data_IF_100939876230
#
_entry.id   IF_100939876230
#
_cell.length_a   1.000
_cell.length_b   1.000
_cell.length_c   1.000
_cell.angle_alpha   90.00
_cell.angle_beta   90.00
_cell.angle_gamma   90.00
#
_symmetry.space_group_name_H-M   'P 1'
#
loop_
_entity.id
_entity.type
_entity.pdbx_description
1 polymer ?
#
# COMPACT_ATOMS: atom_id res chain seq x y z
N UNK A 1 -17.77 47.92 -26.39
CA UNK A 1 -16.31 46.91 -26.36
C UNK A 1 -16.14 45.71 -25.38
N UNK A 2 -16.24 46.71 -24.09
CA UNK A 2 -15.32 46.29 -22.78
C UNK A 2 -15.95 44.90 -22.42
N UNK A 3 -17.58 44.85 -22.63
CA UNK A 3 -17.98 43.80 -21.98
C UNK A 3 -17.91 42.31 -23.37
N UNK A 4 -17.04 42.18 -24.40
CA UNK A 4 -16.91 41.27 -25.42
C UNK A 4 -15.54 40.94 -24.69
N UNK A 5 -14.56 41.67 -24.33
CA UNK A 5 -13.33 41.05 -23.49
C UNK A 5 -13.27 40.52 -22.85
N UNK A 6 -14.05 40.69 -21.86
CA UNK A 6 -14.24 40.20 -20.70
C UNK A 6 -14.82 38.25 -20.68
N UNK A 7 -15.71 38.14 -21.77
CA UNK A 7 -16.36 37.21 -22.19
C UNK A 7 -15.62 35.87 -22.73
N UNK A 8 -14.32 36.93 -23.36
CA UNK A 8 -13.25 36.01 -23.75
C UNK A 8 -12.22 35.64 -22.94
N UNK A 9 -11.97 36.49 -21.96
CA UNK A 9 -10.97 35.91 -20.03
C UNK A 9 -11.38 35.03 -19.89
N UNK A 10 -13.06 35.54 -19.61
CA UNK A 10 -13.36 34.27 -18.67
C UNK A 10 -13.14 32.64 -19.53
N UNK A 11 -13.59 32.64 -20.66
CA UNK A 11 -13.75 31.57 -21.66
C UNK A 11 -11.98 30.91 -21.50
N UNK A 12 -11.31 31.94 -21.77
CA UNK A 12 -9.52 31.42 -22.01
C UNK A 12 -9.28 30.94 -20.29
N UNK A 13 -10.14 31.38 -18.68
CA UNK A 13 -9.89 30.72 -18.01
C UNK A 13 -10.45 29.35 -17.62
N UNK A 14 -11.60 28.87 -18.05
CA UNK A 14 -12.18 27.66 -18.20
C UNK A 14 -11.46 26.79 -18.63
N UNK A 15 -10.92 26.96 -19.71
CA UNK A 15 -10.20 26.52 -20.84
C UNK A 15 -8.76 25.76 -20.26
N UNK A 16 -8.10 26.84 -19.88
CA UNK A 16 -6.91 26.51 -18.75
C UNK A 16 -7.10 25.62 -17.33
N UNK A 17 -8.25 26.19 -16.76
CA UNK A 17 -8.80 25.21 -15.70
C UNK A 17 -9.16 23.66 -16.54
N UNK A 18 -9.72 23.74 -17.26
CA UNK A 18 -9.92 22.26 -17.47
C UNK A 18 -8.79 21.40 -17.69
N UNK A 19 -7.89 22.36 -18.73
CA UNK A 19 -6.74 21.18 -18.90
C UNK A 19 -5.93 21.03 -17.47
N UNK A 20 -5.60 22.26 -16.52
CA UNK A 20 -5.29 21.83 -15.66
C UNK A 20 -5.53 20.47 -14.81
N UNK A 21 -6.92 20.44 -14.85
CA UNK A 21 -7.90 19.77 -14.17
C UNK A 21 -7.71 18.34 -14.61
N UNK A 22 -7.66 18.18 -16.27
CA UNK A 22 -7.85 16.78 -16.79
C UNK A 22 -5.77 16.74 -16.75
N UNK A 23 -4.82 17.39 -16.52
CA UNK A 23 -3.63 17.14 -16.31
C UNK A 23 -3.53 16.42 -14.78
N UNK A 24 -4.01 16.73 -13.64
CA UNK A 24 -4.31 16.48 -12.20
C UNK A 24 -4.82 15.04 -12.27
N UNK A 25 -6.17 15.35 -12.90
CA UNK A 25 -6.97 14.00 -13.20
C UNK A 25 -6.17 12.64 -13.57
N UNK A 26 -5.41 12.88 -14.40
CA UNK A 26 -4.49 11.94 -14.55
C UNK A 26 -3.40 11.52 -14.14
N UNK A 27 -2.67 12.07 -14.08
CA UNK A 27 -1.46 11.96 -12.50
C UNK A 27 -2.02 11.23 -11.43
N UNK A 28 -3.76 11.95 -11.21
CA UNK A 28 -4.07 11.41 -9.73
C UNK A 28 -3.98 9.93 -9.94
N UNK A 29 -5.04 9.41 -11.04
CA UNK A 29 -5.28 8.24 -11.52
C UNK A 29 -4.25 7.58 -11.62
N UNK A 30 -3.34 7.77 -12.36
CA UNK A 30 -2.17 7.26 -12.63
C UNK A 30 -1.20 6.62 -11.28
N UNK A 31 -1.04 7.63 -10.22
CA UNK A 31 -0.93 7.16 -9.10
C UNK A 31 -1.60 6.35 -8.18
N UNK A 32 -2.75 6.52 -8.27
CA UNK A 32 -3.87 5.70 -7.97
C UNK A 32 -3.74 4.02 -8.22
N UNK A 33 -3.62 3.74 -9.38
CA UNK A 33 -3.36 2.70 -9.87
C UNK A 33 -1.73 1.96 -9.84
N UNK A 34 -0.84 3.05 -9.34
CA UNK A 34 0.43 2.37 -8.98
C UNK A 34 0.39 1.91 -7.63
N UNK A 35 0.03 2.32 -6.61
CA UNK A 35 -0.47 2.64 -5.04
C UNK A 35 -1.27 0.80 -5.32
N UNK A 36 -2.20 1.13 -6.17
CA UNK A 36 -3.56 -0.63 -6.20
C UNK A 36 -2.42 -1.58 -6.33
N UNK A 37 -2.01 -1.39 -7.47
CA UNK A 37 -0.76 -2.75 -7.99
C UNK A 37 0.34 -2.93 -7.27
N UNK A 38 1.17 -2.10 -5.95
CA UNK A 38 1.20 -2.09 -4.85
C UNK A 38 1.26 -3.01 -4.20
N UNK A 39 -0.24 -2.78 -3.73
CA UNK A 39 -1.05 -3.46 -2.72
C UNK A 39 -1.51 -4.69 -3.16
N UNK A 40 -1.57 -4.55 -4.61
CA UNK A 40 -1.83 -6.42 -4.89
C UNK A 40 -0.54 -7.52 -4.83
N UNK A 41 0.24 -6.83 -5.10
CA UNK A 41 1.88 -7.82 -5.63
C UNK A 41 2.13 -8.06 -3.65
N UNK A 42 2.00 -6.89 -2.83
CA UNK A 42 2.42 -7.06 -1.37
C UNK A 42 1.42 -8.31 -0.92
N UNK A 43 -0.20 -7.90 -0.79
CA UNK A 43 -1.17 -9.35 -0.75
C UNK A 43 -0.07 -10.50 -1.19
N UNK A 44 -0.19 -11.11 -2.05
CA UNK A 44 0.63 -11.95 -3.31
C UNK A 44 1.78 -12.61 -2.41
N UNK A 45 2.52 -11.42 -1.70
CA UNK A 45 3.62 -11.65 -1.10
C UNK A 45 3.50 -12.24 0.22
N UNK A 46 2.16 -11.74 0.86
CA UNK A 46 2.24 -12.43 2.21
C UNK A 46 1.30 -13.21 2.22
N UNK A 47 0.82 -14.11 0.85
CA UNK A 47 0.06 -15.10 0.29
C UNK A 47 1.39 -16.23 0.38
N UNK A 48 2.15 -15.86 -0.39
CA UNK A 48 3.42 -17.00 -0.41
C UNK A 48 3.77 -16.86 1.05
N UNK A 49 4.35 -16.17 1.78
CA UNK A 49 5.52 -16.07 3.31
C UNK A 49 4.32 -17.19 4.19
N UNK A 50 2.74 -16.97 3.99
CA UNK A 50 1.93 -17.89 4.39
C UNK A 50 2.15 -19.08 4.00
N UNK A 51 2.15 -19.73 2.83
CA UNK A 51 2.21 -20.52 2.13
C UNK A 51 3.77 -21.41 2.63
N UNK A 52 4.43 -20.55 2.71
CA UNK A 52 6.19 -20.90 3.27
C UNK A 52 5.98 -21.50 4.68
N UNK A 53 5.25 -20.64 5.47
CA UNK A 53 5.84 -20.88 7.43
C UNK A 53 4.39 -22.30 7.36
N UNK A 54 3.52 -22.27 6.49
CA UNK A 54 2.52 -23.68 6.39
C UNK A 54 3.57 -25.00 6.35
N UNK A 55 4.48 -24.89 5.56
CA UNK A 55 5.26 -25.92 4.87
C UNK A 55 6.29 -26.25 5.78
N UNK A 56 6.62 -25.52 6.74
CA UNK A 56 7.69 -25.80 7.83
C UNK A 56 7.52 -26.89 8.49
N UNK A 57 7.63 -27.84 8.53
CA UNK A 57 7.22 -29.04 8.92
C UNK A 57 8.23 -28.43 10.95
N UNK A 58 7.80 -29.19 11.97
CA UNK A 58 8.24 -28.13 13.22
C UNK A 58 8.95 -28.46 14.10
N UNK A 59 10.37 -29.39 13.15
CA UNK A 59 11.43 -29.11 13.30
C UNK A 59 12.55 -28.72 12.63
N UNK A 60 12.01 -28.13 11.28
CA UNK A 60 13.22 -27.03 10.67
C UNK A 60 12.69 -25.90 10.42
N UNK A 61 12.42 -24.54 11.32
CA UNK A 61 12.02 -23.30 10.77
C UNK A 61 13.01 -22.92 10.43
N UNK A 62 13.27 -22.87 8.75
CA UNK A 62 14.27 -22.07 8.02
C UNK A 62 14.37 -20.24 8.58
N UNK A 63 15.27 -20.30 9.02
CA UNK A 63 15.26 -18.47 9.65
C UNK A 63 15.60 -17.78 8.99
N UNK A 64 16.32 -18.41 7.75
CA UNK A 64 17.17 -17.59 6.83
C UNK A 64 15.85 -16.87 5.64
N UNK A 65 15.40 -17.62 5.56
CA UNK A 65 14.16 -17.91 4.53
C UNK A 65 12.88 -16.90 4.78
N UNK A 66 12.72 -17.36 6.27
CA UNK A 66 11.91 -15.72 6.64
C UNK A 66 12.69 -14.83 7.03
N UNK A 67 13.21 -14.07 7.60
CA UNK A 67 14.14 -13.19 7.94
C UNK A 67 14.38 -12.49 6.12
N UNK A 68 14.83 -12.89 4.90
CA UNK A 68 14.79 -12.77 4.12
C UNK A 68 13.46 -12.32 3.40
N UNK A 69 11.88 -13.12 3.51
CA UNK A 69 11.03 -12.69 3.10
C UNK A 69 10.16 -11.81 4.11
N UNK A 70 10.87 -11.17 5.39
CA UNK A 70 10.36 -10.27 6.26
C UNK A 70 10.56 -8.90 5.84
N UNK A 71 12.03 -9.17 5.06
CA UNK A 71 13.16 -8.09 4.27
C UNK A 71 12.39 -7.50 3.48
N UNK A 72 11.79 -8.40 2.26
CA UNK A 72 11.40 -7.90 0.93
C UNK A 72 9.70 -7.25 1.20
N UNK A 73 9.11 -7.64 2.78
CA UNK A 73 7.58 -7.43 2.79
C UNK A 73 7.92 -5.83 3.56
N UNK A 74 8.82 -5.58 4.22
CA UNK A 74 9.24 -4.28 4.63
C UNK A 74 9.88 -3.19 3.48
N UNK A 75 10.38 -3.50 2.66
CA UNK A 75 10.83 -3.07 1.50
C UNK A 75 9.26 -2.84 0.36
N UNK A 76 8.59 -3.65 0.47
CA UNK A 76 7.46 -3.67 0.03
C UNK A 76 6.58 -2.26 0.37
N UNK A 77 6.63 -2.35 1.90
CA UNK A 77 5.61 -1.48 2.63
C UNK A 77 6.52 0.00 2.60
N UNK A 78 7.58 -0.36 2.61
CA UNK A 78 8.08 1.63 2.68
C UNK A 78 8.22 1.81 1.12
N UNK A 79 7.86 0.88 0.34
CA UNK A 79 7.75 1.73 -1.08
C UNK A 79 6.04 1.88 -1.51
N UNK A 80 5.32 1.29 -0.38
CA UNK A 80 3.46 1.71 -0.47
C UNK A 80 3.26 2.75 0.48
N UNK A 81 4.33 3.08 1.29
CA UNK A 81 4.51 4.30 2.19
C UNK A 81 4.48 5.44 1.30
N UNK A 82 5.55 5.90 0.78
CA UNK A 82 6.29 6.30 -0.10
C UNK A 82 5.63 6.86 -1.15
N UNK A 83 4.66 6.05 -1.83
CA UNK A 83 3.83 6.80 -3.18
C UNK A 83 2.30 6.94 -2.46
N UNK A 84 1.97 6.73 -0.96
CA UNK A 84 0.59 6.77 -0.01
C UNK A 84 1.13 8.33 0.23
N UNK A 85 2.07 8.89 0.52
CA UNK A 85 2.92 10.10 0.93
C UNK A 85 3.16 11.00 -0.03
N UNK A 86 2.60 11.11 -1.15
CA UNK A 86 2.69 12.12 -2.05
C UNK A 86 1.00 11.58 -2.84
N UNK A 87 0.50 10.65 -2.37
CA UNK A 87 -1.00 10.91 -2.72
C UNK A 87 -2.04 11.67 -1.95
N UNK A 88 -2.07 10.74 -0.88
CA UNK A 88 -2.79 11.32 0.48
C UNK A 88 -2.41 10.82 1.73
N UNK A 89 -2.54 11.50 2.89
CA UNK A 89 -1.70 11.87 4.43
C UNK A 89 -2.27 11.19 5.02
N UNK A 90 -3.58 11.09 4.72
CA UNK A 90 -4.50 10.23 6.22
C UNK A 90 -4.41 8.68 5.72
N UNK A 91 -4.27 8.36 4.63
CA UNK A 91 -4.11 6.89 3.83
C UNK A 91 -2.23 6.21 3.87
N UNK A 92 -1.34 7.39 3.68
CA UNK A 92 -0.26 6.86 4.17
C UNK A 92 -0.38 6.93 6.30
N UNK A 93 -1.26 7.76 6.62
CA UNK A 93 -0.67 7.63 7.97
C UNK A 93 -1.70 5.94 8.36
N UNK A 94 -2.72 5.71 7.89
CA UNK A 94 -3.39 5.17 8.13
C UNK A 94 -2.63 3.25 7.64
N UNK A 95 -2.25 3.06 6.80
CA UNK A 95 -0.91 2.61 6.07
C UNK A 95 0.05 2.09 7.07
N UNK A 96 0.82 3.39 7.16
CA UNK A 96 2.11 3.19 8.13
C UNK A 96 1.38 2.05 9.23
N UNK A 97 0.09 3.21 10.57
CA UNK A 97 -0.28 2.31 11.35
C UNK A 97 0.02 0.37 11.14
N UNK A 98 -1.03 0.35 10.22
CA UNK A 98 -1.18 -1.01 9.70
C UNK A 98 -0.02 -1.83 9.95
N UNK A 99 0.94 -1.18 9.05
CA UNK A 99 2.44 -2.21 9.05
C UNK A 99 3.29 -1.99 10.40
N UNK A 100 3.13 -0.75 11.20
CA UNK A 100 3.80 -0.59 12.46
C UNK A 100 2.98 -1.79 13.58
N UNK A 101 2.12 -1.80 13.58
CA UNK A 101 1.35 -2.77 14.27
C UNK A 101 1.60 -4.40 14.28
N UNK A 102 1.62 -4.57 12.69
CA UNK A 102 2.41 -6.11 12.05
C UNK A 102 3.46 -6.20 12.22
N UNK A 103 4.77 -5.65 12.25
CA UNK A 103 5.86 -5.26 12.77
C UNK A 103 6.21 -5.78 13.80
N UNK A 104 5.54 -4.82 14.75
CA UNK A 104 5.89 -5.29 16.01
C UNK A 104 5.38 -6.59 16.63
N UNK A 105 4.67 -7.34 16.26
CA UNK A 105 3.75 -8.50 16.38
C UNK A 105 4.81 -9.53 16.04
N UNK A 106 4.77 -9.39 14.23
CA UNK A 106 5.03 -10.50 13.91
C UNK A 106 6.74 -10.86 14.09
N UNK A 107 8.17 -10.04 14.50
CA UNK A 107 9.24 -10.33 14.83
C UNK A 107 9.77 -10.45 15.80
N UNK A 108 8.81 -10.32 17.05
CA UNK A 108 9.14 -11.30 18.46
C UNK A 108 8.36 -12.84 18.27
N UNK A 109 6.95 -12.69 17.32
CA UNK A 109 6.39 -14.38 17.50
C UNK A 109 7.11 -15.31 16.43
N UNK A 110 7.86 -14.96 15.16
CA UNK A 110 8.82 -15.36 14.35
C UNK A 110 10.23 -15.71 15.06
N UNK A 111 10.96 -15.06 15.58
CA UNK A 111 12.05 -14.91 16.61
C UNK A 111 11.93 -16.37 17.62
N UNK A 112 11.14 -16.19 18.46
CA UNK A 112 10.08 -16.98 19.52
C UNK A 112 10.39 -18.14 18.58
N UNK A 113 9.82 -18.36 17.07
CA UNK A 113 9.96 -19.96 16.73
C UNK A 113 8.24 -19.87 16.97
N UNK A 114 7.49 -19.18 17.02
CA UNK A 114 6.11 -19.61 17.29
C UNK A 114 5.12 -18.68 15.74
N UNK A 115 5.00 -20.33 15.17
CA UNK A 115 4.49 -20.75 13.68
C UNK A 115 3.38 -19.96 13.59
N UNK A 116 2.28 -20.53 14.76
CA UNK A 116 0.89 -20.68 14.79
C UNK A 116 0.75 -18.84 15.26
N UNK A 117 1.33 -18.27 15.86
CA UNK A 117 1.15 -16.80 15.95
C UNK A 117 1.40 -15.99 14.79
N UNK A 118 2.80 -16.41 14.87
CA UNK A 118 2.98 -15.92 13.22
C UNK A 118 2.00 -15.95 11.80
N UNK A 119 1.61 -17.01 12.12
CA UNK A 119 0.50 -17.29 10.88
C UNK A 119 -0.85 -16.44 11.25
N UNK A 120 -1.38 -15.96 12.72
CA UNK A 120 -2.02 -15.54 12.82
C UNK A 120 -2.21 -14.14 12.84
N UNK A 121 -0.63 -13.40 12.83
CA UNK A 121 -0.37 -12.39 12.65
C UNK A 121 -0.69 -11.63 10.91
N UNK A 122 0.19 -12.69 10.26
CA UNK A 122 0.21 -12.68 8.47
C UNK A 122 -1.52 -12.40 8.14
N UNK A 123 -1.98 -13.40 8.00
CA UNK A 123 -3.76 -13.35 8.09
C UNK A 123 -4.12 -12.23 8.67
N UNK A 124 -4.31 -11.46 9.98
CA UNK A 124 -4.78 -9.70 10.63
C UNK A 124 -4.17 -8.79 9.25
N UNK A 125 -2.92 -8.90 9.71
CA UNK A 125 -1.99 -8.16 8.35
C UNK A 125 -2.92 -7.79 7.01
N UNK A 126 -2.95 -9.13 6.45
CA UNK A 126 -3.50 -9.31 4.77
C UNK A 126 -5.28 -8.68 4.88
N UNK A 127 -5.61 -9.45 6.11
CA UNK A 127 -6.85 -8.90 5.90
C UNK A 127 -6.95 -6.91 6.30
N UNK A 128 -5.91 -6.73 6.95
CA UNK A 128 -6.45 -5.29 6.96
C UNK A 128 -5.73 -4.71 5.67
N UNK A 129 -4.36 -5.43 4.89
CA UNK A 129 -4.42 -4.50 3.47
C UNK A 129 -5.38 -4.58 2.69
N UNK A 130 -6.37 -5.87 2.76
CA UNK A 130 -7.40 -6.08 1.49
C UNK A 130 -8.25 -5.13 1.71
N UNK A 131 -8.58 -4.83 2.93
CA UNK A 131 -9.77 -3.85 3.59
C UNK A 131 -9.10 -2.52 2.72
N UNK A 132 -7.70 -2.19 2.88
CA UNK A 132 -7.29 -0.87 3.08
C UNK A 132 -7.16 -0.69 1.08
N UNK A 133 -7.12 -1.58 0.50
CA UNK A 133 -6.85 -2.06 -0.93
C UNK A 133 -8.37 -1.56 -1.40
N UNK A 134 -9.29 -2.04 -1.15
CA UNK A 134 -10.73 -1.64 -1.14
C UNK A 134 -11.19 -0.29 -0.87
N UNK A 135 -10.99 0.12 0.31
CA UNK A 135 -11.18 1.73 0.38
C UNK A 135 -9.59 2.71 -0.89
N UNK A 136 -9.42 1.93 -1.24
CA UNK A 136 -8.36 3.06 -2.21
C UNK A 136 -9.32 2.84 -3.95
N UNK A 137 -9.78 1.22 -4.09
CA UNK A 137 -10.29 1.19 -5.62
C UNK A 137 -11.99 1.37 -5.33
N UNK A 138 -12.61 2.11 -3.92
CA UNK A 138 -13.84 2.99 -3.95
C UNK A 138 -13.60 4.33 -3.79
#
# INVERSE_FOLDING_TARGET
MKVKSYLLILIVFMIIASILFSVYSHYNNQAEQEIVNSLKIHIDSLDELQSRIEKIDDNKLNKEELSLASTLLTKQSYMIGAQLANYDKEKHQFYHNLYDKYFRKFKPAYSNGDIGKSKGIIEEYKKGVKNFLKDIEN
#
